data_IF_228493460524
#
_entry.id   IF_228493460524
#
_cell.length_a   1.000
_cell.length_b   1.000
_cell.length_c   1.000
_cell.angle_alpha   90.00
_cell.angle_beta   90.00
_cell.angle_gamma   90.00
#
_symmetry.space_group_name_H-M   'P 1'
#
loop_
_entity.id
_entity.type
_entity.pdbx_description
1 polymer ?
#
# COMPACT_ATOMS: atom_id res chain seq x y z
N UNK A 1 12.86 -17.64 16.21
CA UNK A 1 13.56 -18.66 17.26
C UNK A 1 13.59 -18.02 18.53
N UNK A 2 13.56 -17.93 19.53
CA UNK A 2 14.21 -17.60 20.72
C UNK A 2 15.61 -18.13 20.80
N UNK A 3 16.30 -17.15 21.79
CA UNK A 3 17.72 -17.64 21.85
C UNK A 3 18.26 -18.55 22.88
N UNK A 4 17.09 -19.26 23.64
CA UNK A 4 17.05 -20.43 24.14
C UNK A 4 16.84 -21.40 23.33
N UNK A 5 16.03 -21.76 22.59
CA UNK A 5 15.76 -22.51 21.51
C UNK A 5 17.20 -23.04 20.54
N UNK A 6 17.76 -21.65 19.87
CA UNK A 6 19.07 -21.94 19.08
C UNK A 6 20.44 -22.36 20.17
N UNK A 7 20.38 -21.81 21.43
CA UNK A 7 21.49 -22.32 22.16
C UNK A 7 21.23 -24.42 22.37
N UNK A 8 20.24 -24.45 22.77
CA UNK A 8 19.62 -26.06 22.32
C UNK A 8 20.13 -26.67 21.12
N UNK A 9 19.80 -25.73 20.11
CA UNK A 9 19.56 -26.69 18.59
C UNK A 9 20.97 -26.64 18.33
N UNK A 10 21.66 -25.58 18.40
CA UNK A 10 23.48 -25.69 18.39
C UNK A 10 23.96 -26.61 19.13
N UNK A 11 23.99 -26.39 20.62
CA UNK A 11 24.65 -27.35 20.96
C UNK A 11 24.35 -28.81 20.65
N UNK A 12 23.25 -29.46 20.38
CA UNK A 12 22.90 -30.63 19.85
C UNK A 12 23.59 -30.62 18.55
N UNK A 13 23.27 -29.86 17.35
CA UNK A 13 23.94 -29.94 15.97
C UNK A 13 25.70 -30.11 16.55
N UNK A 14 26.34 -29.48 17.00
CA UNK A 14 27.60 -29.67 17.43
C UNK A 14 28.11 -30.57 18.71
N UNK A 15 27.44 -31.52 19.01
CA UNK A 15 27.58 -32.78 19.33
C UNK A 15 27.61 -32.33 21.26
N UNK A 16 27.68 -30.89 21.48
CA UNK A 16 28.06 -30.78 23.34
C UNK A 16 26.90 -31.29 24.33
N UNK A 17 27.43 -31.85 25.15
CA UNK A 17 26.47 -31.72 26.46
C UNK A 17 26.33 -30.31 26.80
N UNK A 18 25.74 -29.94 27.91
CA UNK A 18 25.69 -28.95 28.69
C UNK A 18 26.65 -28.72 29.69
N UNK A 19 27.09 -29.71 29.79
CA UNK A 19 28.53 -29.89 31.25
C UNK A 19 29.68 -29.48 30.26
N UNK A 20 29.56 -29.97 28.62
CA UNK A 20 30.77 -29.14 28.41
C UNK A 20 30.74 -27.86 27.94
N UNK A 21 29.59 -27.62 27.68
CA UNK A 21 29.49 -25.88 27.17
C UNK A 21 29.80 -24.77 28.58
N UNK A 22 29.39 -25.68 29.86
CA UNK A 22 29.58 -24.55 31.24
C UNK A 22 30.86 -25.12 31.26
N UNK A 23 31.82 -26.04 31.02
CA UNK A 23 32.76 -25.84 31.58
C UNK A 23 33.60 -24.62 30.54
N UNK A 24 33.71 -24.95 29.28
CA UNK A 24 34.10 -24.15 28.37
C UNK A 24 33.84 -22.30 28.72
N UNK A 25 32.88 -22.12 28.77
CA UNK A 25 32.65 -20.88 29.59
C UNK A 25 32.71 -20.41 30.65
N UNK A 26 33.52 -21.37 31.41
CA UNK A 26 33.21 -20.90 33.07
C UNK A 26 31.93 -21.02 34.00
N UNK A 27 31.07 -21.44 33.75
CA UNK A 27 29.76 -21.51 34.34
C UNK A 27 29.17 -22.66 35.25
N UNK A 28 28.26 -22.99 35.91
CA UNK A 28 27.68 -24.45 35.58
C UNK A 28 27.02 -25.05 34.73
N UNK A 29 26.49 -26.21 35.17
CA UNK A 29 25.76 -26.88 34.26
C UNK A 29 24.23 -26.88 33.85
N UNK A 30 23.81 -26.43 34.99
CA UNK A 30 22.42 -26.14 35.66
C UNK A 30 22.24 -24.67 35.19
N UNK A 31 23.46 -23.38 35.07
CA UNK A 31 23.02 -22.28 34.54
C UNK A 31 22.58 -22.39 32.48
N UNK A 32 23.29 -23.49 32.01
CA UNK A 32 23.17 -23.67 30.71
C UNK A 32 21.69 -24.65 30.70
N UNK A 33 21.40 -25.15 31.33
CA UNK A 33 20.06 -25.86 31.14
C UNK A 33 19.13 -24.67 31.31
N UNK A 34 19.12 -23.96 32.27
CA UNK A 34 18.36 -22.58 32.48
C UNK A 34 18.33 -21.67 31.16
N UNK A 35 19.38 -21.76 30.88
CA UNK A 35 19.18 -21.10 29.50
C UNK A 35 18.76 -21.32 28.02
N UNK A 36 18.40 -23.05 28.04
CA UNK A 36 17.99 -23.61 26.96
C UNK A 36 16.39 -23.74 27.74
N UNK A 37 15.97 -23.87 29.03
CA UNK A 37 14.69 -23.46 29.20
C UNK A 37 14.22 -22.18 28.80
N UNK A 38 14.31 -21.07 28.60
CA UNK A 38 14.39 -19.44 28.75
C UNK A 38 14.03 -19.28 30.33
N UNK A 39 14.61 -19.80 31.33
CA UNK A 39 13.94 -19.17 32.50
C UNK A 39 15.48 -18.27 33.03
N UNK A 40 16.37 -18.23 32.39
CA UNK A 40 17.27 -17.19 32.58
C UNK A 40 17.99 -17.02 31.31
N UNK A 41 18.77 -16.04 30.99
CA UNK A 41 19.71 -15.48 29.99
C UNK A 41 21.64 -16.03 30.33
N UNK A 42 22.43 -15.92 29.29
CA UNK A 42 24.05 -15.67 29.57
C UNK A 42 23.65 -14.47 29.94
N UNK A 43 25.02 -13.96 30.81
CA UNK A 43 25.69 -12.89 30.61
C UNK A 43 26.00 -12.20 29.36
N UNK A 44 25.62 -11.05 28.99
CA UNK A 44 26.19 -10.13 28.15
C UNK A 44 27.42 -10.68 27.32
N UNK A 45 28.46 -10.69 28.73
CA UNK A 45 30.27 -10.75 27.86
C UNK A 45 30.26 -12.37 27.98
N UNK A 46 29.46 -13.61 27.82
CA UNK A 46 29.47 -14.43 27.63
C UNK A 46 28.99 -14.97 26.33
N UNK A 47 27.87 -13.95 25.72
CA UNK A 47 27.71 -14.39 24.26
C UNK A 47 28.30 -14.65 23.35
N UNK A 48 29.57 -13.34 23.19
CA UNK A 48 30.82 -13.61 21.93
C UNK A 48 31.68 -15.43 21.83
N UNK A 49 31.74 -15.61 23.76
CA UNK A 49 32.23 -16.91 23.39
C UNK A 49 31.25 -18.00 23.07
N UNK A 50 30.24 -17.61 23.62
CA UNK A 50 29.39 -18.74 23.14
C UNK A 50 28.64 -18.43 21.88
N UNK A 51 28.81 -17.83 21.16
CA UNK A 51 28.38 -18.06 19.42
C UNK A 51 29.30 -18.82 19.22
N UNK A 52 30.63 -18.34 19.31
CA UNK A 52 32.27 -18.99 18.42
C UNK A 52 32.08 -20.36 18.77
N UNK A 53 31.45 -20.67 20.40
CA UNK A 53 31.59 -22.54 20.59
C UNK A 53 30.58 -23.07 19.65
N UNK A 54 29.38 -22.05 19.34
CA UNK A 54 28.03 -22.97 19.04
C UNK A 54 28.23 -22.61 17.35
N UNK A 55 29.64 -22.08 16.83
CA UNK A 55 29.64 -21.61 15.25
C UNK A 55 28.41 -21.05 14.62
N UNK A 56 28.26 -19.51 15.68
CA UNK A 56 27.70 -19.01 14.87
C UNK A 56 27.52 -17.79 15.25
N UNK A 57 27.34 -16.80 14.89
CA UNK A 57 26.94 -15.31 14.83
C UNK A 57 25.86 -14.99 15.82
N UNK A 58 26.79 -13.24 16.33
CA UNK A 58 26.02 -12.80 17.25
C UNK A 58 24.42 -12.48 16.89
N UNK A 59 24.08 -12.01 16.10
CA UNK A 59 22.72 -11.93 15.63
C UNK A 59 22.02 -13.37 15.35
N UNK A 60 22.32 -14.08 15.28
CA UNK A 60 21.66 -15.63 14.66
C UNK A 60 21.26 -15.78 16.43
N UNK A 61 22.40 -15.72 17.16
CA UNK A 61 22.22 -16.23 18.45
C UNK A 61 21.15 -15.75 19.40
N UNK A 62 20.79 -14.04 19.06
CA UNK A 62 20.24 -13.52 19.73
C UNK A 62 18.54 -13.45 19.11
N UNK A 63 18.66 -14.08 17.70
CA UNK A 63 17.39 -13.78 17.34
C UNK A 63 17.26 -12.51 16.45
N UNK A 64 18.86 -11.85 16.32
CA UNK A 64 18.40 -9.92 16.36
C UNK A 64 18.03 -10.10 14.43
N UNK A 65 16.99 -9.56 14.35
CA UNK A 65 16.85 -9.03 12.78
C UNK A 65 16.63 -7.57 13.22
N UNK A 66 17.82 -6.84 12.24
CA UNK A 66 17.76 -5.51 11.89
C UNK A 66 16.25 -4.66 11.55
N UNK A 67 15.66 -5.84 10.47
CA UNK A 67 14.56 -4.93 10.06
C UNK A 67 13.36 -6.32 9.43
N UNK A 68 12.29 -5.85 9.11
CA UNK A 68 11.29 -7.06 8.72
C UNK A 68 11.41 -7.10 7.16
N UNK A 69 11.59 -8.58 6.39
CA UNK A 69 11.25 -8.83 5.39
C UNK A 69 10.32 -8.13 4.73
N UNK A 70 9.92 -7.85 3.06
CA UNK A 70 8.88 -7.70 2.37
C UNK A 70 7.72 -8.52 2.99
N UNK A 71 7.72 -9.78 2.84
CA UNK A 71 6.56 -10.96 3.38
C UNK A 71 6.25 -10.33 4.50
N UNK A 72 7.33 -10.13 5.75
CA UNK A 72 6.77 -9.96 6.95
C UNK A 72 5.60 -8.54 7.26
N UNK A 73 6.54 -7.47 5.97
CA UNK A 73 6.17 -6.27 6.23
C UNK A 73 4.53 -6.47 6.03
N UNK A 74 4.24 -7.10 4.31
CA UNK A 74 3.11 -7.32 3.64
C UNK A 74 2.11 -8.07 4.53
N UNK A 75 2.22 -9.21 5.44
CA UNK A 75 1.78 -9.84 6.31
C UNK A 75 0.98 -8.81 7.54
N UNK A 76 1.83 -8.27 8.17
CA UNK A 76 1.55 -7.08 9.14
C UNK A 76 0.55 -5.73 8.77
N UNK A 77 1.12 -5.19 7.75
CA UNK A 77 -0.05 -4.50 7.13
C UNK A 77 -1.55 -5.17 6.95
N UNK A 78 -1.83 -6.33 6.51
CA UNK A 78 -2.87 -7.27 6.60
C UNK A 78 -3.49 -7.27 7.71
N UNK A 79 -2.91 -7.97 9.10
CA UNK A 79 -3.46 -7.51 10.24
C UNK A 79 -4.04 -6.60 10.74
N UNK A 80 -2.91 -5.19 10.67
CA UNK A 80 -3.33 -3.80 11.00
C UNK A 80 -4.58 -3.23 10.22
N UNK A 81 -5.03 -3.49 8.76
CA UNK A 81 -6.11 -3.52 7.92
C UNK A 81 -7.42 -4.34 8.71
N UNK A 82 -6.95 -5.41 8.78
CA UNK A 82 -8.19 -6.51 9.83
C UNK A 82 -8.89 -6.06 11.28
N UNK A 83 -7.70 -5.61 11.91
CA UNK A 83 -7.97 -4.72 12.91
C UNK A 83 -8.72 -3.41 13.08
N UNK A 84 -8.02 -2.62 11.98
CA UNK A 84 -8.93 -1.34 11.39
C UNK A 84 -10.34 -1.63 10.87
N UNK A 85 -10.79 -2.44 10.29
CA UNK A 85 -12.26 -3.30 9.73
C UNK A 85 -13.27 -3.34 11.16
N UNK A 86 -12.41 -4.56 12.16
CA UNK A 86 -13.54 -5.01 13.31
C UNK A 86 -13.06 -3.67 14.31
N UNK A 87 -12.83 -3.27 14.21
CA UNK A 87 -11.96 -2.24 15.56
C UNK A 87 -12.22 -1.50 15.91
N UNK A 88 -11.91 -0.57 14.39
CA UNK A 88 -11.90 0.98 14.17
C UNK A 88 -10.27 1.60 13.94
N UNK A 89 -10.30 2.61 13.43
CA UNK A 89 -8.93 3.19 13.18
C UNK A 89 -8.08 2.80 14.58
N UNK A 90 -8.21 3.63 15.45
CA UNK A 90 -7.33 3.49 16.72
C UNK A 90 -7.25 2.60 16.78
N UNK A 91 -7.69 1.48 16.83
CA UNK A 91 -7.18 0.15 17.84
C UNK A 91 -5.69 -0.31 16.30
N UNK A 92 -6.03 0.22 15.19
CA UNK A 92 -5.19 -0.42 14.31
C UNK A 92 -3.91 0.56 14.29
N UNK A 93 -4.04 1.57 14.54
CA UNK A 93 -3.06 2.72 14.31
C UNK A 93 -2.28 2.22 15.51
N UNK A 94 -2.70 1.79 16.81
CA UNK A 94 -2.26 1.79 17.85
C UNK A 94 -1.16 0.28 17.61
N UNK A 95 -1.97 -0.63 17.67
CA UNK A 95 -0.88 -1.83 16.80
C UNK A 95 0.36 -1.22 15.95
N UNK A 96 0.12 -0.54 15.41
CA UNK A 96 1.02 -0.33 14.30
C UNK A 96 1.97 0.66 14.67
N UNK A 97 1.39 1.62 15.56
CA UNK A 97 2.51 2.57 16.44
C UNK A 97 3.48 1.40 17.08
N UNK A 98 3.03 0.35 17.94
CA UNK A 98 3.66 -0.29 18.69
C UNK A 98 4.79 -1.46 17.86
N UNK A 99 4.53 -1.77 16.60
CA UNK A 99 5.17 -2.15 15.68
C UNK A 99 6.08 -1.49 15.26
N UNK A 100 5.97 -0.51 15.07
CA UNK A 100 7.30 1.04 14.83
C UNK A 100 7.96 1.02 16.27
N UNK A 101 8.09 0.56 17.09
CA UNK A 101 8.82 0.65 18.53
C UNK A 101 9.03 -0.53 18.59
N UNK A 102 9.09 -1.73 17.60
CA UNK A 102 9.60 -2.51 17.59
C UNK A 102 11.04 -2.75 16.52
N UNK A 103 10.61 -2.12 15.40
CA UNK A 103 11.28 -1.67 14.02
C UNK A 103 11.75 -0.44 13.71
N UNK A 104 12.00 1.04 14.80
CA UNK A 104 12.37 2.04 14.29
C UNK A 104 13.45 2.55 13.32
N UNK A 105 13.52 1.73 12.41
CA UNK A 105 14.69 2.09 11.54
C UNK A 105 14.11 1.30 10.04
N UNK A 106 13.42 -0.01 10.00
CA UNK A 106 12.45 -0.13 8.98
C UNK A 106 11.62 0.76 7.87
N UNK A 107 12.53 1.40 7.31
CA UNK A 107 12.32 2.44 6.14
C UNK A 107 10.73 1.68 5.41
N UNK A 108 10.98 0.39 5.21
CA UNK A 108 9.63 -0.33 4.10
C UNK A 108 8.47 -0.62 5.14
N UNK A 109 8.47 -0.67 6.63
CA UNK A 109 7.55 -0.90 7.61
C UNK A 109 6.78 0.99 8.41
N UNK A 110 7.88 1.75 8.16
CA UNK A 110 7.19 2.93 7.83
C UNK A 110 6.49 3.14 6.75
N UNK A 111 7.16 3.14 5.72
CA UNK A 111 6.28 3.61 4.49
C UNK A 111 5.13 2.87 4.17
N UNK A 112 4.85 1.69 4.45
CA UNK A 112 3.69 0.93 4.39
C UNK A 112 2.83 1.36 5.32
N UNK A 113 3.04 1.66 6.24
CA UNK A 113 2.26 1.91 7.27
C UNK A 113 1.68 3.16 7.48
N UNK A 114 2.43 4.36 6.59
CA UNK A 114 2.23 5.68 6.86
C UNK A 114 1.29 5.71 5.42
N UNK A 115 1.10 5.15 4.43
CA UNK A 115 0.15 4.83 3.38
C UNK A 115 -1.13 4.22 3.90
N UNK A 116 -0.96 2.84 4.24
CA UNK A 116 -2.06 2.27 4.93
C UNK A 116 -2.81 3.27 5.72
N UNK A 117 -2.31 3.64 6.75
CA UNK A 117 -3.05 4.37 7.67
C UNK A 117 -3.78 5.81 7.25
N UNK A 118 -2.65 6.50 5.84
CA UNK A 118 -3.46 7.57 5.66
C UNK A 118 -4.81 7.57 4.70
N UNK A 119 -5.04 5.93 4.27
CA UNK A 119 -5.96 5.69 3.48
C UNK A 119 -7.04 5.33 4.38
N UNK A 120 -6.74 4.35 5.09
CA UNK A 120 -7.39 4.19 6.17
C UNK A 120 -8.23 5.45 6.99
N UNK A 121 -7.61 6.46 7.16
CA UNK A 121 -7.91 7.50 7.76
C UNK A 121 -9.40 8.67 7.08
N UNK A 122 -9.08 8.24 5.82
CA UNK A 122 -10.10 8.51 4.90
C UNK A 122 -11.13 7.92 4.47
N UNK A 123 -11.07 6.67 4.87
CA UNK A 123 -12.00 5.86 4.35
C UNK A 123 -12.90 5.61 6.16
N UNK A 124 -12.49 4.97 7.18
CA UNK A 124 -13.14 4.94 8.31
C UNK A 124 -13.56 6.20 9.16
N UNK A 125 -12.67 7.19 8.73
CA UNK A 125 -12.89 8.88 9.46
C UNK A 125 -13.53 8.77 11.12
N UNK A 126 -12.11 9.72 11.49
CA UNK A 126 -12.78 9.71 13.39
C UNK A 126 -12.95 11.23 13.24
N UNK A 127 -13.59 11.38 14.08
CA UNK A 127 -14.62 12.47 14.75
C UNK A 127 -13.58 13.88 14.61
N UNK A 128 -14.02 15.17 14.07
CA UNK A 128 -13.32 15.73 12.91
C UNK A 128 -11.65 16.37 14.45
N UNK A 129 -11.74 16.48 15.46
CA UNK A 129 -10.78 16.81 16.49
C UNK A 129 -9.74 16.11 16.43
N UNK A 130 -9.83 14.37 16.06
CA UNK A 130 -9.19 13.35 16.40
C UNK A 130 -8.05 13.54 15.01
N UNK A 131 -9.27 13.67 13.82
CA UNK A 131 -8.48 13.33 12.35
C UNK A 131 -7.56 14.43 12.36
N UNK A 132 -7.28 15.30 12.71
CA UNK A 132 -6.37 16.18 12.56
C UNK A 132 -4.89 15.92 13.62
N UNK A 133 -4.68 15.55 14.29
CA UNK A 133 -3.80 14.95 15.21
C UNK A 133 -3.01 13.55 14.61
N UNK A 134 -4.26 12.66 13.70
CA UNK A 134 -4.05 11.89 13.42
C UNK A 134 -2.98 11.94 11.86
N UNK A 135 -3.43 12.77 10.64
CA UNK A 135 -2.90 13.45 10.07
C UNK A 135 -1.22 13.84 10.01
N UNK A 136 -0.94 14.58 11.25
CA UNK A 136 -0.08 15.15 11.33
C UNK A 136 1.24 13.88 12.09
N UNK A 137 0.37 12.87 12.68
CA UNK A 137 1.38 11.95 13.21
C UNK A 137 1.73 11.12 11.79
N UNK A 138 0.67 11.01 10.86
CA UNK A 138 0.54 10.15 9.51
C UNK A 138 2.00 10.57 8.73
N UNK A 139 1.65 12.22 8.61
CA UNK A 139 2.78 12.62 8.00
C UNK A 139 4.31 12.42 8.22
N UNK A 140 4.39 12.64 9.87
CA UNK A 140 5.47 12.57 10.28
C UNK A 140 6.47 11.29 10.06
N UNK A 141 5.36 10.18 9.58
CA UNK A 141 5.73 9.14 9.12
C UNK A 141 6.13 8.86 7.66
N UNK A 142 6.18 10.09 7.20
CA UNK A 142 6.34 10.01 5.17
C UNK A 142 7.56 11.00 5.64
N UNK A 143 7.70 12.25 6.36
CA UNK A 143 9.39 12.52 7.00
C UNK A 143 10.22 11.58 7.16
N UNK A 144 9.99 10.84 7.71
CA UNK A 144 10.50 9.72 8.35
C UNK A 144 11.14 8.79 7.02
N UNK A 145 10.14 8.25 6.50
CA UNK A 145 10.15 7.52 5.02
C UNK A 145 11.12 8.31 4.06
N UNK A 146 10.84 9.52 3.75
CA UNK A 146 11.24 10.58 2.83
C UNK A 146 13.00 10.15 2.81
N UNK A 147 13.60 10.07 4.40
CA UNK A 147 14.96 10.06 4.71
C UNK A 147 15.68 8.51 4.44
N UNK A 148 14.57 7.94 3.94
CA UNK A 148 15.68 6.74 3.50
C UNK A 148 16.82 6.42 2.07
N UNK A 149 17.56 5.58 2.88
CA UNK A 149 18.47 4.89 1.64
C UNK A 149 17.81 4.51 0.65
N UNK A 150 16.69 3.49 0.57
CA UNK A 150 16.17 3.13 -0.76
C UNK A 150 15.50 4.29 -1.24
N UNK A 151 16.02 4.62 -2.52
CA UNK A 151 15.46 5.51 -3.58
C UNK A 151 13.99 5.27 -3.97
N UNK A 152 13.55 4.32 -4.16
CA UNK A 152 12.37 4.05 -4.36
C UNK A 152 11.06 3.75 -2.70
N UNK A 153 11.72 4.04 -1.97
CA UNK A 153 10.78 4.23 -0.40
C UNK A 153 11.15 5.62 -0.64
N UNK A 154 11.96 6.41 -0.60
CA UNK A 154 12.40 7.69 -1.03
C UNK A 154 11.09 8.43 -1.69
N UNK A 155 11.43 8.30 -2.77
CA UNK A 155 10.87 8.74 -4.23
C UNK A 155 9.15 8.29 -3.52
N UNK A 156 8.51 7.44 -3.20
CA UNK A 156 7.26 7.49 -2.95
C UNK A 156 6.75 7.98 -1.93
N UNK A 157 7.95 8.29 -0.52
CA UNK A 157 7.57 9.42 0.31
C UNK A 157 7.40 10.70 -0.08
N UNK A 158 8.41 11.17 -0.42
CA UNK A 158 8.40 12.31 -1.17
C UNK A 158 6.82 12.58 -2.05
N UNK A 159 6.73 11.56 -3.25
CA UNK A 159 5.71 11.98 -3.68
C UNK A 159 4.26 12.33 -2.86
N UNK A 160 3.73 11.25 -1.68
CA UNK A 160 2.71 11.46 -0.65
C UNK A 160 3.26 13.04 -0.05
N UNK A 161 4.33 13.41 0.21
CA UNK A 161 4.48 14.76 1.09
C UNK A 161 4.04 15.59 0.26
N UNK A 162 4.54 15.56 -0.99
CA UNK A 162 4.32 16.55 -1.95
C UNK A 162 2.26 17.10 -2.18
N UNK A 163 1.70 16.10 -2.44
CA UNK A 163 0.53 15.54 -2.51
C UNK A 163 -0.17 16.73 -0.99
N UNK A 164 0.55 15.73 -0.10
CA UNK A 164 -0.24 17.03 1.16
C UNK A 164 0.28 18.15 1.61
N UNK A 165 1.36 18.87 0.79
CA UNK A 165 1.83 20.19 1.08
C UNK A 165 0.91 20.90 -0.03
N UNK A 166 0.53 20.65 -1.09
CA UNK A 166 -0.90 21.10 -2.36
C UNK A 166 -1.79 21.21 -1.25
N UNK A 167 -2.37 20.46 -0.61
CA UNK A 167 -3.67 20.33 0.47
C UNK A 167 -4.05 21.65 0.83
N UNK A 168 -2.69 21.67 1.23
CA UNK A 168 -2.14 22.76 2.55
C UNK A 168 -1.81 23.94 1.97
N UNK A 169 -1.89 24.01 0.53
CA UNK A 169 -1.40 25.32 -0.42
C UNK A 169 0.64 25.94 -0.24
N UNK A 170 0.58 25.19 0.20
CA UNK A 170 2.50 25.42 0.59
C UNK A 170 2.96 24.84 -0.97
N UNK A 171 2.90 25.63 -1.50
CA UNK A 171 3.32 25.02 -3.17
C UNK A 171 4.57 25.35 -3.11
N UNK A 172 5.84 26.41 -2.43
CA UNK A 172 6.62 25.89 -2.31
C UNK A 172 7.52 25.07 -1.64
N UNK A 173 7.31 24.70 -1.04
CA UNK A 173 7.99 23.68 0.11
C UNK A 173 7.38 21.99 -0.86
N UNK A 174 6.04 21.84 -1.34
CA UNK A 174 5.92 21.02 -2.74
C UNK A 174 7.11 20.90 -4.08
N UNK A 175 7.60 22.18 -4.03
CA UNK A 175 8.19 22.44 -5.32
C UNK A 175 9.57 21.74 -4.90
N UNK A 176 9.88 22.41 -3.81
CA UNK A 176 11.18 22.20 -3.51
C UNK A 176 11.60 20.68 -2.99
N UNK A 177 10.42 20.25 -2.86
CA UNK A 177 10.68 18.67 -2.19
C UNK A 177 10.72 17.66 -3.97
N UNK A 178 9.71 18.38 -4.79
CA UNK A 178 9.87 17.71 -6.50
C UNK A 178 11.25 17.48 -6.96
N UNK A 179 11.56 18.94 -6.89
CA UNK A 179 13.38 19.25 -7.42
C UNK A 179 13.82 18.33 -7.18
N UNK A 180 13.83 17.55 -5.99
CA UNK A 180 14.65 16.35 -5.37
C UNK A 180 14.44 14.92 -5.95
N UNK A 181 13.14 15.05 -6.62
CA UNK A 181 13.16 13.63 -7.38
C UNK A 181 13.94 13.11 -8.52
N UNK A 182 14.23 12.24 -8.69
CA UNK A 182 15.24 11.84 -9.95
C UNK A 182 14.26 11.93 -11.53
N UNK A 183 14.70 12.87 -12.58
CA UNK A 183 14.21 12.30 -13.84
C UNK A 183 14.07 10.94 -14.27
N UNK A 184 13.18 10.67 -15.21
CA UNK A 184 13.49 9.67 -16.02
C UNK A 184 14.98 9.24 -16.31
N UNK A 185 14.61 7.99 -16.11
CA UNK A 185 16.48 7.31 -16.64
C UNK A 185 15.91 7.37 -18.04
N UNK A 186 16.98 8.06 -19.09
CA UNK A 186 16.87 7.53 -20.61
C UNK A 186 17.27 6.89 -21.45
N UNK A 187 17.28 5.60 -20.37
CA UNK A 187 17.18 4.08 -20.62
C UNK A 187 16.40 3.38 -19.82
N UNK A 188 15.12 2.99 -21.02
CA UNK A 188 14.02 2.02 -20.25
C UNK A 188 14.31 0.72 -20.07
N UNK A 189 14.68 0.50 -18.22
CA UNK A 189 15.60 -0.65 -18.08
C UNK A 189 14.63 -1.82 -18.12
N UNK A 190 13.20 -1.87 -18.14
CA UNK A 190 12.05 -2.70 -18.29
C UNK A 190 12.16 -3.06 -20.12
N UNK A 191 12.04 -2.68 -20.68
CA UNK A 191 12.11 -2.77 -21.95
C UNK A 191 13.47 -3.88 -22.48
N UNK A 192 14.53 -2.88 -22.18
CA UNK A 192 15.86 -3.80 -22.52
C UNK A 192 15.61 -5.51 -21.43
N UNK A 193 15.47 -5.42 -20.33
CA UNK A 193 15.38 -6.75 -19.41
C UNK A 193 14.43 -7.67 -20.16
N UNK A 194 13.44 -6.90 -20.78
CA UNK A 194 12.33 -7.98 -21.49
C UNK A 194 12.94 -8.26 -22.95
N UNK A 195 14.09 -7.92 -23.32
CA UNK A 195 14.42 -8.48 -25.04
C UNK A 195 16.06 -9.64 -24.55
N UNK A 196 16.55 -9.05 -23.14
CA UNK A 196 16.79 -10.37 -22.51
C UNK A 196 16.32 -11.50 -22.20
N UNK A 197 15.11 -11.11 -21.60
CA UNK A 197 14.29 -12.57 -21.24
C UNK A 197 14.14 -13.41 -22.63
N UNK A 198 13.35 -12.78 -23.65
CA UNK A 198 13.12 -13.18 -25.11
C UNK A 198 14.15 -13.70 -25.22
N UNK A 199 15.21 -13.02 -25.93
CA UNK A 199 16.68 -13.66 -26.21
C UNK A 199 17.47 -15.25 -25.80
N UNK A 200 16.93 -14.71 -23.90
CA UNK A 200 16.66 -16.38 -23.22
C UNK A 200 15.87 -17.12 -23.37
N UNK A 201 15.14 -16.95 -24.65
CA UNK A 201 13.69 -18.00 -24.19
C UNK A 201 12.82 -17.95 -23.26
N UNK A 202 12.74 -16.74 -21.91
CA UNK A 202 11.92 -16.73 -21.24
C UNK A 202 10.85 -15.93 -21.24
N UNK A 203 10.18 -16.38 -22.13
CA UNK A 203 8.71 -15.80 -23.03
C UNK A 203 7.92 -15.69 -21.84
N UNK A 204 7.68 -16.02 -20.85
CA UNK A 204 6.45 -15.62 -19.68
C UNK A 204 7.25 -14.48 -19.09
N UNK A 205 8.29 -14.76 -18.54
CA UNK A 205 8.59 -13.66 -17.92
C UNK A 205 9.11 -12.09 -18.83
N UNK A 206 8.97 -12.43 -19.97
CA UNK A 206 9.41 -11.01 -20.47
C UNK A 206 8.19 -10.30 -20.80
N UNK A 207 6.91 -11.49 -21.18
CA UNK A 207 5.42 -11.47 -21.27
C UNK A 207 5.06 -10.56 -20.28
N UNK A 208 5.41 -11.45 -18.51
CA UNK A 208 4.77 -10.25 -17.61
C UNK A 208 5.01 -8.86 -17.49
N UNK A 209 6.28 -9.14 -17.44
CA UNK A 209 6.86 -7.74 -17.23
C UNK A 209 6.91 -6.23 -18.32
N UNK A 210 6.47 -6.59 -19.55
CA UNK A 210 5.65 -6.05 -21.04
C UNK A 210 4.29 -5.79 -20.43
N UNK A 211 3.53 -6.24 -19.78
CA UNK A 211 2.42 -6.36 -20.09
C UNK A 211 2.14 -5.42 -18.31
N UNK A 212 3.05 -5.73 -17.67
CA UNK A 212 3.15 -4.75 -16.33
C UNK A 212 3.51 -3.36 -16.54
N UNK A 213 4.46 -3.03 -17.49
CA UNK A 213 4.87 -1.99 -17.62
C UNK A 213 3.85 -1.48 -18.64
N UNK A 214 2.91 -2.04 -19.78
CA UNK A 214 1.55 -1.73 -20.79
C UNK A 214 0.70 -1.19 -19.45
N UNK A 215 0.68 -1.85 -18.27
CA UNK A 215 -0.53 -1.46 -17.55
C UNK A 215 -0.29 0.19 -16.67
N UNK A 216 0.87 0.12 -16.31
CA UNK A 216 1.57 1.00 -15.79
C UNK A 216 1.69 2.48 -16.66
N UNK A 217 2.33 2.60 -17.95
CA UNK A 217 1.80 3.63 -19.14
C UNK A 217 0.46 3.76 -19.09
N UNK A 218 -0.53 2.59 -19.29
CA UNK A 218 -1.98 3.12 -19.45
C UNK A 218 -2.57 3.76 -18.09
N UNK A 219 -2.46 3.80 -17.03
CA UNK A 219 -2.28 4.65 -15.88
C UNK A 219 -1.70 6.14 -15.99
N UNK A 220 -0.80 6.11 -16.66
CA UNK A 220 0.16 7.60 -16.96
C UNK A 220 -0.83 8.14 -17.62
N UNK A 221 -1.13 7.61 -18.88
CA UNK A 221 -2.05 8.41 -19.70
C UNK A 221 -2.93 8.85 -19.13
N UNK A 222 -3.86 7.71 -17.97
CA UNK A 222 -5.02 8.01 -17.51
C UNK A 222 -4.76 9.93 -16.66
N UNK A 223 -3.95 9.47 -15.73
CA UNK A 223 -3.71 10.56 -14.97
C UNK A 223 -3.46 11.95 -15.76
N UNK A 224 -2.12 11.76 -16.88
CA UNK A 224 -2.34 12.69 -17.62
C UNK A 224 -3.42 13.52 -18.23
N UNK A 225 -4.54 12.72 -18.75
CA UNK A 225 -5.89 12.85 -19.29
C UNK A 225 -6.58 13.70 -18.35
N UNK A 226 -6.35 13.70 -16.79
CA UNK A 226 -7.12 13.52 -15.84
C UNK A 226 -6.78 15.41 -15.68
N UNK A 227 -5.64 15.04 -15.75
CA UNK A 227 -4.91 16.75 -15.19
C UNK A 227 -5.47 17.94 -16.68
N UNK A 228 -5.05 17.57 -17.42
CA UNK A 228 -5.03 18.03 -18.59
C UNK A 228 -7.02 18.51 -18.65
N UNK A 229 -7.98 17.59 -18.39
CA UNK A 229 -9.41 17.57 -18.16
C UNK A 229 -9.58 18.92 -17.14
N UNK A 230 -8.66 18.61 -15.47
CA UNK A 230 -8.86 19.64 -14.74
C UNK A 230 -8.29 21.19 -15.24
N UNK A 231 -7.27 21.23 -16.00
CA UNK A 231 -6.74 22.30 -16.67
C UNK A 231 -7.69 23.27 -17.87
N UNK A 232 -8.17 22.06 -18.44
CA UNK A 232 -9.36 22.82 -19.58
C UNK A 232 -10.54 23.53 -18.68
N UNK A 233 -10.74 22.72 -17.58
CA UNK A 233 -11.85 23.48 -16.64
C UNK A 233 -11.25 24.82 -16.32
N UNK A 234 -10.14 24.58 -15.44
CA UNK A 234 -9.85 26.24 -15.06
C UNK A 234 -9.99 27.12 -15.92
N UNK A 235 -9.52 26.71 -17.33
CA UNK A 235 -9.56 27.91 -18.14
C UNK A 235 -11.09 27.89 -18.92
N UNK A 236 -12.07 26.94 -18.27
CA UNK A 236 -13.29 27.51 -18.90
C UNK A 236 -13.99 27.10 -20.54
N UNK A 237 -12.25 25.72 -20.63
CA UNK A 237 -12.88 25.38 -22.18
C UNK A 237 -13.87 24.14 -21.88
N UNK A 238 -14.77 24.11 -21.84
CA UNK A 238 -15.63 23.21 -21.39
C UNK A 238 -15.11 21.99 -22.73
N UNK A 239 -15.71 22.60 -23.79
CA UNK A 239 -15.87 21.48 -25.08
C UNK A 239 -14.74 20.52 -24.94
N UNK A 240 -13.09 21.08 -24.61
CA UNK A 240 -11.89 20.71 -24.52
C UNK A 240 -11.63 19.63 -23.51
N UNK A 241 -12.32 20.18 -22.38
CA UNK A 241 -12.60 18.85 -20.99
C UNK A 241 -13.68 18.15 -21.74
N UNK A 242 -15.04 18.04 -22.08
CA UNK A 242 -15.50 16.88 -22.58
C UNK A 242 -14.81 15.88 -23.41
N UNK A 243 -14.36 16.33 -24.82
CA UNK A 243 -13.42 16.05 -25.49
C UNK A 243 -12.14 14.81 -24.50
N UNK A 244 -11.49 15.46 -24.02
CA UNK A 244 -10.69 14.73 -22.77
C UNK A 244 -11.03 13.79 -22.12
N UNK A 245 -12.41 14.04 -21.58
CA UNK A 245 -12.78 12.64 -20.63
C UNK A 245 -13.48 11.99 -21.54
N UNK A 246 -14.17 12.25 -22.88
CA UNK A 246 -14.28 11.27 -23.97
C UNK A 246 -12.83 10.00 -24.42
N UNK A 247 -12.10 10.77 -24.45
CA UNK A 247 -10.41 10.57 -24.82
C UNK A 247 -9.91 8.92 -23.88
N UNK A 248 -10.30 9.41 -22.58
CA UNK A 248 -9.82 9.07 -21.43
C UNK A 248 -10.85 7.36 -21.03
N UNK A 249 -12.26 7.92 -21.46
CA UNK A 249 -13.13 6.48 -21.52
C UNK A 249 -12.52 5.57 -22.32
N UNK A 250 -12.19 6.26 -23.90
CA UNK A 250 -11.94 5.18 -25.21
C UNK A 250 -10.51 4.75 -24.91
N UNK A 251 -9.92 5.07 -24.01
CA UNK A 251 -8.37 5.03 -23.50
C UNK A 251 -8.76 3.37 -22.84
N UNK A 252 -9.21 4.00 -22.19
CA UNK A 252 -9.86 2.47 -20.50
C UNK A 252 -10.21 1.39 -21.59
N UNK A 253 -11.37 1.83 -22.64
CA UNK A 253 -12.05 0.67 -23.05
C UNK A 253 -10.99 -0.10 -24.11
N UNK A 254 -10.12 0.35 -24.50
CA UNK A 254 -8.90 0.21 -26.09
C UNK A 254 -8.25 -0.61 -24.98
N UNK A 255 -7.33 -0.53 -24.12
CA UNK A 255 -6.76 -0.98 -23.25
C UNK A 255 -7.45 -2.21 -22.01
N UNK A 256 -8.79 -2.67 -22.33
CA UNK A 256 -9.43 -3.74 -21.38
C UNK A 256 -9.49 -3.75 -20.29
N UNK A 257 -9.15 -2.07 -19.72
CA UNK A 257 -8.85 -1.50 -18.11
C UNK A 257 -10.50 -1.90 -17.49
N UNK A 258 -10.26 -1.85 -16.16
CA UNK A 258 -11.81 -2.01 -15.09
C UNK A 258 -12.65 -0.86 -15.88
N UNK A 259 -13.71 -1.87 -16.32
CA UNK A 259 -14.97 -0.87 -16.78
C UNK A 259 -14.67 0.43 -15.78
N UNK A 260 -14.84 0.42 -14.34
CA UNK A 260 -15.21 1.86 -13.63
C UNK A 260 -14.41 2.69 -14.34
N UNK A 261 -13.23 2.68 -14.65
CA UNK A 261 -12.11 3.24 -15.24
C UNK A 261 -12.73 4.38 -16.59
N UNK A 262 -13.80 3.96 -16.64
CA UNK A 262 -14.23 4.13 -18.42
C UNK A 262 -14.98 5.36 -17.98
N UNK A 263 -15.66 5.47 -16.68
CA UNK A 263 -16.74 6.70 -16.10
C UNK A 263 -15.58 7.69 -15.50
N UNK A 264 -14.70 7.26 -14.69
CA UNK A 264 -14.41 8.29 -14.08
C UNK A 264 -13.87 9.62 -14.32
N UNK A 265 -13.84 10.12 -15.39
CA UNK A 265 -13.34 11.14 -16.29
C UNK A 265 -14.55 11.84 -16.39
N UNK A 266 -15.85 11.47 -16.70
CA UNK A 266 -16.83 11.94 -16.94
C UNK A 266 -17.40 12.06 -15.44
N UNK A 267 -17.51 11.45 -14.52
CA UNK A 267 -18.20 11.51 -13.16
C UNK A 267 -17.50 12.76 -12.87
N UNK A 268 -15.73 13.13 -12.69
CA UNK A 268 -15.57 13.98 -12.43
C UNK A 268 -15.96 15.61 -12.93
N UNK A 269 -15.85 15.42 -14.38
CA UNK A 269 -16.51 16.26 -15.25
C UNK A 269 -17.89 16.90 -14.65
N UNK A 270 -18.78 16.08 -15.02
CA UNK A 270 -19.74 16.38 -14.67
C UNK A 270 -20.22 16.99 -13.40
N UNK A 271 -19.59 16.32 -11.58
CA UNK A 271 -19.36 16.82 -11.16
C UNK A 271 -18.86 18.06 -10.79
N UNK A 272 -17.90 18.64 -11.34
CA UNK A 272 -17.42 19.70 -11.50
C UNK A 272 -18.29 21.07 -11.81
N UNK A 273 -18.41 20.83 -13.27
CA UNK A 273 -19.82 21.71 -14.21
C UNK A 273 -20.96 21.84 -13.48
N UNK A 274 -21.01 20.81 -12.61
CA UNK A 274 -22.70 20.29 -11.77
C UNK A 274 -24.00 20.64 -12.67
N UNK A 275 -23.74 19.11 -13.94
CA UNK A 275 -24.16 18.76 -15.01
C UNK A 275 -25.13 17.55 -14.19
N UNK A 276 -25.82 17.72 -13.56
CA UNK A 276 -26.46 16.45 -12.64
C UNK A 276 -27.13 15.76 -13.18
N UNK A 277 -28.11 16.70 -14.54
CA UNK A 277 -28.71 15.26 -15.48
C UNK A 277 -27.44 14.14 -15.97
N UNK A 278 -26.24 14.13 -16.51
CA UNK A 278 -25.17 13.40 -16.68
C UNK A 278 -24.42 13.03 -15.86
N UNK A 279 -23.96 13.72 -14.95
CA UNK A 279 -23.88 12.78 -13.66
C UNK A 279 -24.57 11.65 -13.15
N UNK A 280 -25.88 11.72 -13.02
CA UNK A 280 -26.35 10.61 -12.82
C UNK A 280 -26.86 9.67 -13.97
N UNK A 281 -26.40 9.64 -15.08
CA UNK A 281 -26.40 9.12 -16.00
C UNK A 281 -25.05 8.11 -15.56
N UNK A 282 -24.16 8.59 -14.94
CA UNK A 282 -22.35 8.36 -15.32
C UNK A 282 -22.49 7.48 -13.85
N UNK A 283 -22.65 8.34 -13.01
CA UNK A 283 -22.63 7.96 -11.56
C UNK A 283 -23.25 6.40 -11.59
N UNK A 284 -24.86 5.87 -11.80
CA UNK A 284 -25.25 3.99 -12.06
C UNK A 284 -24.36 3.44 -12.54
N UNK A 285 -24.04 3.38 -13.72
CA UNK A 285 -22.97 2.50 -14.60
C UNK A 285 -22.02 2.36 -13.49
N UNK A 286 -21.32 3.33 -13.05
CA UNK A 286 -19.93 3.92 -12.29
C UNK A 286 -20.12 2.83 -11.14
N UNK A 287 -20.86 2.75 -10.25
CA UNK A 287 -20.83 2.29 -9.12
C UNK A 287 -21.36 0.65 -9.43
N UNK A 288 -22.32 0.33 -10.27
CA UNK A 288 -22.29 -0.87 -10.60
C UNK A 288 -21.30 -1.77 -11.03
N UNK A 289 -20.20 -1.10 -11.71
CA UNK A 289 -19.15 -1.68 -12.66
C UNK A 289 -18.29 -2.04 -11.21
N UNK A 290 -18.32 -1.47 -10.21
CA UNK A 290 -17.26 -1.88 -8.69
C UNK A 290 -17.38 -2.98 -8.43
N UNK A 291 -18.84 -3.18 -8.57
CA UNK A 291 -19.11 -5.13 -8.22
C UNK A 291 -18.56 -6.12 -9.16
N UNK A 292 -18.84 -5.39 -9.85
CA UNK A 292 -18.29 -6.31 -11.32
C UNK A 292 -17.23 -6.96 -11.66
N UNK A 293 -17.40 -8.63 -11.73
CA UNK A 293 -16.12 -9.11 -11.34
C UNK A 293 -15.27 -8.86 -13.07
N UNK A 294 -13.85 -7.85 -12.59
CA UNK A 294 -12.94 -8.06 -13.78
C UNK A 294 -11.67 -8.84 -13.98
N UNK A 295 -11.55 -9.13 -14.96
CA UNK A 295 -10.63 -10.32 -15.22
C UNK A 295 -9.74 -9.95 -16.27
N UNK A 296 -8.73 -9.05 -15.82
CA UNK A 296 -7.67 -8.83 -16.46
C UNK A 296 -6.98 -9.65 -17.51
N UNK A 297 -6.65 -10.97 -17.18
CA UNK A 297 -5.80 -12.07 -17.34
C UNK A 297 -7.03 -13.01 -18.97
N UNK A 298 -8.29 -12.32 -19.01
CA UNK A 298 -9.20 -12.16 -20.58
C UNK A 298 -8.75 -11.35 -21.58
N UNK A 299 -7.92 -10.33 -21.27
CA UNK A 299 -7.32 -9.62 -22.29
C UNK A 299 -6.18 -9.93 -22.76
N UNK A 300 -6.15 -10.46 -24.26
CA UNK A 300 -4.57 -10.44 -25.05
C UNK A 300 -3.49 -9.47 -24.28
N UNK A 301 -3.75 -8.30 -23.72
CA UNK A 301 -2.68 -7.43 -23.38
C UNK A 301 -2.05 -7.72 -22.18
N UNK A 302 -3.08 -8.57 -21.32
CA UNK A 302 -2.91 -8.88 -20.31
C UNK A 302 -2.21 -10.40 -19.10
N UNK A 303 -2.40 -11.48 -19.99
CA UNK A 303 -2.70 -12.79 -19.99
C UNK A 303 -1.42 -13.25 -18.83
N UNK A 304 -0.11 -12.81 -18.94
CA UNK A 304 0.57 -13.62 -17.36
C UNK A 304 0.60 -12.35 -16.24
N UNK A 305 0.24 -11.40 -16.64
CA UNK A 305 0.14 -10.90 -15.04
C UNK A 305 -0.41 -11.44 -13.87
N UNK A 306 0.36 -11.68 -12.51
CA UNK A 306 -0.01 -12.23 -11.63
C UNK A 306 -1.46 -11.53 -10.76
N UNK A 307 -2.34 -11.83 -11.04
CA UNK A 307 -3.30 -11.15 -9.51
C UNK A 307 -2.96 -11.85 -8.29
N UNK A 308 -2.65 -10.72 -7.16
CA UNK A 308 -3.26 -11.59 -5.80
C UNK A 308 -4.51 -11.53 -5.93
N UNK A 309 -4.70 -12.32 -4.96
CA UNK A 309 -6.44 -12.14 -4.53
C UNK A 309 -6.83 -10.78 -4.28
N UNK A 310 -7.74 -10.58 -4.91
CA UNK A 310 -8.28 -8.84 -4.41
C UNK A 310 -9.32 -9.58 -3.05
N UNK A 311 -9.43 -8.99 -1.89
CA UNK A 311 -10.77 -8.89 -1.21
C UNK A 311 -11.99 -8.74 -1.96
N UNK A 312 -13.01 -9.44 -2.41
CA UNK A 312 -14.23 -10.13 -3.20
C UNK A 312 -15.24 -8.51 -2.82
N UNK A 313 -14.95 -8.39 -1.57
CA UNK A 313 -15.40 -7.16 -0.65
C UNK A 313 -15.03 -5.47 -1.12
N UNK A 314 -13.98 -5.64 -1.84
CA UNK A 314 -13.68 -4.32 -1.67
C UNK A 314 -13.72 -2.97 -2.88
N UNK A 315 -14.39 -3.89 -3.76
CA UNK A 315 -15.81 -3.40 -4.62
C UNK A 315 -16.60 -2.81 -4.06
N UNK A 316 -17.57 -3.35 -3.29
CA UNK A 316 -18.18 -3.21 -1.61
C UNK A 316 -17.91 -2.32 -0.80
N UNK A 317 -17.20 -1.90 -0.55
CA UNK A 317 -16.35 -1.05 0.52
C UNK A 317 -16.39 0.30 -0.37
N UNK A 318 -15.59 0.42 -1.50
CA UNK A 318 -15.35 1.46 -2.47
C UNK A 318 -16.85 1.41 -2.70
N UNK A 319 -17.79 1.46 -2.94
CA UNK A 319 -18.89 1.40 -3.52
C UNK A 319 -19.95 2.30 -2.63
N UNK A 320 -19.29 1.56 -1.05
CA UNK A 320 -20.28 2.59 -0.16
C UNK A 320 -19.83 4.01 0.82
N UNK A 321 -18.11 3.85 0.18
CA UNK A 321 -17.43 5.08 0.67
C UNK A 321 -18.34 6.46 -0.47
N UNK A 322 -18.07 5.76 -1.71
CA UNK A 322 -18.74 6.78 -2.90
C UNK A 322 -19.90 7.24 -2.50
N UNK A 323 -21.01 6.23 -2.28
CA UNK A 323 -22.63 6.61 -1.47
C UNK A 323 -22.39 7.67 -0.03
N UNK A 324 -21.36 7.51 0.78
CA UNK A 324 -21.55 8.09 1.73
C UNK A 324 -20.88 9.63 1.79
N UNK A 325 -20.01 9.50 1.03
CA UNK A 325 -19.82 10.96 0.50
C UNK A 325 -20.56 11.75 -0.13
N UNK A 326 -21.03 11.24 -1.19
CA UNK A 326 -22.28 11.89 -2.01
C UNK A 326 -23.38 12.33 -1.27
N UNK A 327 -24.08 11.30 0.08
CA UNK A 327 -25.14 11.63 0.72
C UNK A 327 -24.87 12.51 2.07
N UNK A 328 -23.10 12.51 2.26
CA UNK A 328 -22.89 14.34 3.33
C UNK A 328 -22.75 15.52 2.13
N UNK A 329 -22.72 15.31 1.27
CA UNK A 329 -22.60 16.34 0.36
C UNK A 329 -24.41 17.02 0.02
N UNK A 330 -24.59 18.46 0.72
CA UNK A 330 -25.96 18.56 0.44
C UNK A 330 -26.48 19.07 -1.13
N UNK A 331 -25.40 19.08 -2.11
CA UNK A 331 -25.92 19.58 -3.17
C UNK A 331 -26.39 18.42 -3.78
N UNK A 332 -26.33 16.81 -2.80
CA UNK A 332 -26.60 15.71 -3.93
C UNK A 332 -28.42 15.40 -3.75
N UNK A 333 -28.88 16.21 -2.83
CA UNK A 333 -30.54 16.05 -2.94
C UNK A 333 -31.66 15.53 -3.88
N UNK A 334 -31.35 15.92 -5.57
CA UNK A 334 -31.49 15.12 -6.55
C UNK A 334 -30.99 13.66 -6.46
N UNK A 335 -29.94 13.30 -6.06
CA UNK A 335 -30.12 11.49 -5.84
C UNK A 335 -30.82 10.72 -5.01
N UNK A 336 -31.28 11.90 -4.03
CA UNK A 336 -32.01 11.00 -2.92
C UNK A 336 -33.79 10.67 -3.42
N UNK A 337 -34.20 11.50 -4.61
CA UNK A 337 -35.43 11.23 -5.29
C UNK A 337 -34.91 10.34 -6.72
N UNK A 338 -33.96 9.45 -6.84
CA UNK A 338 -33.91 8.94 -8.13
C UNK A 338 -34.14 7.49 -7.72
N UNK A 339 -35.29 7.02 -8.50
CA UNK A 339 -35.45 5.64 -7.66
C UNK A 339 -34.33 4.26 -8.45
N UNK A 340 -33.70 4.57 -9.40
CA UNK A 340 -32.81 4.09 -9.42
C UNK A 340 -31.30 3.63 -8.55
N UNK A 341 -31.13 5.26 -7.96
CA UNK A 341 -30.24 5.23 -7.31
C UNK A 341 -30.87 4.83 -5.80
N UNK A 342 -32.05 4.78 -5.16
CA UNK A 342 -32.29 4.37 -4.53
C UNK A 342 -32.62 2.84 -4.20
N UNK A 343 -32.90 2.41 -5.68
CA UNK A 343 -32.86 1.01 -5.28
C UNK A 343 -31.51 -0.02 -5.24
N UNK A 344 -30.18 0.82 -5.90
CA UNK A 344 -29.17 0.84 -5.65
C UNK A 344 -28.27 0.68 -4.22
N UNK A 345 -28.87 1.45 -3.34
CA UNK A 345 -28.82 1.99 -1.91
C UNK A 345 -29.80 0.98 -0.77
N UNK A 346 -30.71 0.18 -1.22
CA UNK A 346 -31.52 -0.82 -0.86
C UNK A 346 -31.09 -2.59 -0.95
N UNK A 347 -30.56 -2.55 -2.54
CA UNK A 347 -29.35 -3.66 -2.37
C UNK A 347 -28.69 -3.81 -1.88
N UNK A 348 -27.57 -2.65 -1.70
CA UNK A 348 -26.34 -2.51 -0.67
C UNK A 348 -26.54 -3.10 0.76
N UNK A 349 -27.48 -2.28 0.99
CA UNK A 349 -28.37 -2.60 2.87
C UNK A 349 -28.89 -4.12 2.87
N UNK A 350 -29.72 -4.63 1.93
CA UNK A 350 -29.59 -6.28 2.01
C UNK A 350 -28.58 -6.92 1.92
N UNK A 351 -27.81 -6.49 1.29
CA UNK A 351 -26.11 -7.10 1.61
C UNK A 351 -25.38 -7.70 2.68
N UNK A 352 -25.59 -6.59 3.23
CA UNK A 352 -25.24 -6.12 4.68
C UNK A 352 -25.78 -6.86 6.15
N UNK A 353 -26.82 -7.48 6.04
CA UNK A 353 -28.06 -8.40 6.85
C UNK A 353 -27.77 -9.29 6.38
#
# INVERSE_FOLDING_TARGET
MKINEIIHERRLAKGFTQEQIANYLGVSAPAVNKWEKGTSYPDIVLLPALARLLDTDLNTLLSFQDNLSQKEVALFMNDVSEIIDKRGFEAGYTLAIEKLKEYPTCDLLISNLAMLLDGALLIHGTKNKSKEKYKEKIESLYYRAAQSEDTTIKAQAQSCLISKLMEKEDYEQAQKILNTLPQKSPVDRNQVQANIYIAQEKIETAATLIEEKLLSATNEIHSSLMTLMEIALKEKRLNDAEYIADVDMKAAQLFDLWKYNSYVAHFQLYDATKNRTQFLKILLPMLKSLTQKWDINSSPLYRHIQIKKVDKTMGQKFQKAIIQSLNADENTVLLKENPEFQKLIDEMDIANN
#
